data_IF_555550727682
#
_entry.id   IF_555550727682
#
_cell.length_a   1.000
_cell.length_b   1.000
_cell.length_c   1.000
_cell.angle_alpha   90.00
_cell.angle_beta   90.00
_cell.angle_gamma   90.00
#
_symmetry.space_group_name_H-M   'P 1'
#
loop_
_entity.id
_entity.type
_entity.pdbx_description
1 polymer ?
#
# COMPACT_ATOMS: atom_id res chain seq x y z
N UNK A 1 -9.11 23.45 5.73
CA UNK A 1 -8.30 22.37 5.31
C UNK A 1 -8.22 22.41 3.85
N UNK A 2 -7.47 22.66 3.64
CA UNK A 2 -6.92 22.16 1.81
C UNK A 2 -7.29 20.98 1.06
N UNK A 3 -8.04 21.49 0.78
CA UNK A 3 -8.52 19.73 -0.57
C UNK A 3 -7.33 18.92 -0.99
N UNK A 4 -6.38 20.72 -1.75
CA UNK A 4 -5.75 20.18 -2.67
C UNK A 4 -4.57 19.41 -2.08
N UNK A 5 -4.21 19.42 -0.72
CA UNK A 5 -3.22 19.63 0.12
C UNK A 5 -3.67 18.25 0.49
N UNK A 6 -4.59 17.50 1.14
CA UNK A 6 -5.32 16.24 1.14
C UNK A 6 -5.04 15.14 0.22
N UNK A 7 -5.69 15.61 -1.36
CA UNK A 7 -5.11 14.97 -2.62
C UNK A 7 -3.96 14.15 -2.71
N UNK A 8 -2.80 15.57 -2.69
CA UNK A 8 -1.44 15.51 -2.85
C UNK A 8 -1.13 14.73 -1.59
N UNK A 9 -1.45 14.81 -0.62
CA UNK A 9 -0.95 13.80 0.36
C UNK A 9 -1.19 12.03 0.45
N UNK A 10 -3.04 11.87 0.07
CA UNK A 10 -3.61 10.42 -0.35
C UNK A 10 -2.69 9.45 -1.80
N UNK A 11 -2.34 11.09 -2.83
CA UNK A 11 -1.87 10.13 -4.13
C UNK A 11 -0.28 9.80 -3.56
N UNK A 12 0.29 10.48 -3.24
CA UNK A 12 1.85 10.30 -2.76
C UNK A 12 1.77 8.79 -1.68
N UNK A 13 0.90 9.17 -0.58
CA UNK A 13 0.74 7.77 0.27
C UNK A 13 0.44 6.16 -0.42
N UNK A 14 -0.37 6.49 -1.21
CA UNK A 14 -1.09 5.76 -2.12
C UNK A 14 0.17 5.48 -3.40
N UNK A 15 0.87 5.78 -3.90
CA UNK A 15 2.05 5.84 -4.67
C UNK A 15 2.84 4.75 -3.79
N UNK A 16 3.49 4.77 -2.92
CA UNK A 16 4.24 4.22 -1.84
C UNK A 16 3.82 2.92 -1.41
N UNK A 17 2.46 3.16 -0.91
CA UNK A 17 1.98 1.56 -0.92
C UNK A 17 1.30 0.44 -1.97
N UNK A 18 1.70 1.11 -3.25
CA UNK A 18 1.46 0.30 -4.45
C UNK A 18 3.00 0.06 -4.95
N UNK A 19 3.82 0.60 -4.48
CA UNK A 19 4.80 -0.11 -5.00
C UNK A 19 5.73 -0.75 -3.78
N UNK A 20 5.27 -0.77 -2.38
CA UNK A 20 5.29 -1.74 -1.51
C UNK A 20 4.81 -3.04 -1.71
N UNK A 21 3.62 -3.33 -1.99
CA UNK A 21 2.63 -4.22 -2.49
C UNK A 21 3.41 -5.46 -3.56
N UNK A 22 3.85 -4.35 -4.43
CA UNK A 22 4.50 -4.72 -5.82
C UNK A 22 5.34 -5.56 -5.22
N UNK A 23 6.49 -4.85 -4.21
CA UNK A 23 7.36 -5.62 -3.65
C UNK A 23 7.50 -7.12 -2.64
N UNK A 24 6.34 -6.63 -2.14
CA UNK A 24 5.88 -7.97 -1.20
C UNK A 24 4.97 -9.26 -1.77
N UNK A 25 4.21 -8.97 -2.69
CA UNK A 25 3.79 -9.86 -3.49
C UNK A 25 4.82 -10.88 -4.65
N UNK A 26 4.45 -12.20 -4.72
CA UNK A 26 5.77 -12.79 -5.55
C UNK A 26 5.33 -12.32 -6.73
N UNK A 27 5.87 -12.27 -7.58
CA UNK A 27 6.25 -12.24 -9.55
C UNK A 27 5.46 -12.98 -9.73
N UNK A 28 5.27 -12.40 -11.26
CA UNK A 28 4.03 -13.77 -11.59
C UNK A 28 4.86 -14.54 -13.08
N UNK A 29 6.17 -14.38 -12.56
CA UNK A 29 7.09 -15.18 -13.01
C UNK A 29 7.48 -16.55 -12.28
N UNK A 30 7.33 -16.39 -11.29
CA UNK A 30 7.80 -17.28 -10.25
C UNK A 30 6.70 -18.56 -9.78
N UNK A 31 7.05 -19.69 -9.50
CA UNK A 31 5.77 -20.67 -9.41
C UNK A 31 5.82 -20.77 -8.27
N UNK A 32 4.12 -20.72 -8.03
CA UNK A 32 3.36 -21.00 -9.55
C UNK A 32 2.95 -20.12 -9.65
N UNK A 33 2.50 -19.78 -10.99
CA UNK A 33 2.95 -18.55 -11.76
C UNK A 33 1.16 -18.38 -11.34
N UNK A 34 -0.19 -19.47 -11.82
CA UNK A 34 -1.27 -19.04 -11.83
C UNK A 34 -2.16 -18.49 -10.58
N UNK A 35 -1.36 -18.96 -9.31
CA UNK A 35 -1.84 -18.09 -7.96
C UNK A 35 -1.47 -17.00 -7.85
N UNK A 36 0.00 -16.68 -8.32
CA UNK A 36 0.80 -15.42 -8.76
C UNK A 36 -0.09 -14.33 -8.79
N UNK A 37 -0.21 -14.65 -10.41
CA UNK A 37 -1.28 -13.49 -10.89
C UNK A 37 -2.77 -13.35 -10.70
N UNK A 38 -3.07 -14.69 -10.05
CA UNK A 38 -4.86 -13.66 -9.25
C UNK A 38 -4.10 -13.18 -7.96
N UNK A 39 -3.71 -13.49 -7.37
CA UNK A 39 -3.03 -12.43 -5.97
C UNK A 39 -2.86 -11.11 -6.49
N UNK A 40 -1.78 -11.18 -7.49
CA UNK A 40 -1.46 -9.83 -8.40
C UNK A 40 -2.67 -9.05 -8.72
N UNK A 41 -3.61 -9.75 -9.46
CA UNK A 41 -5.25 -9.33 -10.19
C UNK A 41 -6.01 -8.39 -8.98
N UNK A 42 -6.15 -9.24 -8.01
CA UNK A 42 -6.64 -8.83 -6.63
C UNK A 42 -6.68 -7.93 -5.91
N UNK A 43 -5.25 -7.76 -5.73
CA UNK A 43 -4.55 -6.27 -5.11
C UNK A 43 -4.41 -5.85 -6.05
N UNK A 44 -4.12 -5.32 -7.04
CA UNK A 44 -4.18 -3.86 -8.10
C UNK A 44 -5.30 -3.96 -8.43
N UNK A 45 -6.21 -4.11 -8.61
CA UNK A 45 -7.53 -4.23 -9.33
C UNK A 45 -7.76 -3.18 -9.24
N UNK A 46 -7.32 -2.11 -8.40
CA UNK A 46 -8.09 -0.09 -7.98
C UNK A 46 -8.14 -0.59 -6.29
N UNK A 47 -8.26 0.81 -5.62
CA UNK A 47 -8.81 0.98 -4.45
C UNK A 47 -7.86 2.22 -3.85
N UNK A 48 -8.53 2.92 -2.89
CA UNK A 48 -8.33 4.05 -2.68
C UNK A 48 -6.84 3.83 -1.83
N UNK A 49 -6.55 2.86 -1.38
CA UNK A 49 -5.91 2.31 -0.07
C UNK A 49 -6.01 2.45 1.45
N UNK A 50 -7.28 3.40 1.52
CA UNK A 50 -7.68 3.87 3.01
C UNK A 50 -6.76 2.97 4.07
N UNK A 51 -6.97 1.52 4.59
CA UNK A 51 -6.41 1.21 5.43
C UNK A 51 -4.66 1.28 5.82
N UNK A 52 -3.75 1.03 4.55
CA UNK A 52 -2.47 1.28 4.68
C UNK A 52 -2.66 3.07 4.83
N UNK A 53 -2.70 4.26 4.48
CA UNK A 53 -2.99 5.46 4.13
C UNK A 53 -3.11 6.20 5.79
N UNK A 54 -4.13 5.10 6.41
CA UNK A 54 -4.75 5.96 7.74
C UNK A 54 -3.75 4.99 8.76
N UNK A 55 -3.12 3.70 8.85
CA UNK A 55 -2.09 3.47 9.45
C UNK A 55 -0.62 3.88 9.14
N UNK A 56 -0.04 4.67 8.05
CA UNK A 56 0.72 5.68 7.75
C UNK A 56 0.71 6.72 8.34
N UNK A 57 -0.60 7.16 8.56
CA UNK A 57 -1.26 8.46 8.91
C UNK A 57 -1.04 8.47 10.53
N UNK A 58 -1.47 7.53 10.74
CA UNK A 58 -1.37 7.06 12.65
C UNK A 58 -0.08 7.11 13.04
N UNK A 59 1.34 6.79 12.49
CA UNK A 59 2.55 6.27 12.67
C UNK A 59 3.18 7.76 12.37
N UNK A 60 2.63 8.67 11.72
CA UNK A 60 3.09 9.88 11.52
C UNK A 60 2.92 10.98 12.78
N UNK A 61 1.73 10.55 12.73
CA UNK A 61 1.21 11.14 14.60
C UNK A 61 1.84 11.16 15.52
N UNK A 62 2.38 9.80 15.85
CA UNK A 62 2.93 9.12 16.82
C UNK A 62 4.18 9.44 17.20
N UNK A 63 4.98 10.11 16.00
CA UNK A 63 6.12 11.06 15.70
C UNK A 63 7.48 10.19 14.80
N UNK A 64 7.05 9.55 14.18
CA UNK A 64 8.01 8.40 13.41
C UNK A 64 7.64 9.28 11.73
N UNK A 65 9.04 9.06 11.26
CA UNK A 65 8.95 9.56 9.58
C UNK A 65 9.77 8.32 8.91
N UNK A 66 9.70 6.85 9.16
CA UNK A 66 10.84 5.95 9.05
C UNK A 66 9.80 5.65 8.04
N UNK A 67 10.31 4.86 7.08
CA UNK A 67 9.53 3.66 5.81
C UNK A 67 9.01 2.18 6.82
N UNK A 68 9.40 2.05 8.49
CA UNK A 68 9.25 1.04 9.15
C UNK A 68 8.01 0.26 8.50
N UNK A 69 7.11 1.53 8.91
CA UNK A 69 5.27 1.39 8.74
C UNK A 69 4.78 0.87 7.32
N UNK A 70 5.48 0.95 6.45
CA UNK A 70 5.08 0.63 4.73
C UNK A 70 4.84 -1.12 4.88
N UNK A 71 5.67 -1.92 5.09
CA UNK A 71 5.37 -3.41 4.92
C UNK A 71 3.78 -3.60 6.28
N UNK A 72 3.91 -3.34 7.25
CA UNK A 72 2.76 -3.80 8.83
C UNK A 72 1.55 -3.18 7.86
N UNK A 73 1.63 -1.89 6.85
CA UNK A 73 0.34 -1.16 6.74
C UNK A 73 -0.01 -1.68 5.51
N UNK A 74 0.84 -2.27 4.49
CA UNK A 74 0.51 -3.44 3.35
C UNK A 74 -0.37 -4.31 3.80
N UNK A 75 -0.06 -5.19 5.15
CA UNK A 75 -0.28 -6.39 5.99
C UNK A 75 -1.82 -5.87 5.84
N UNK A 76 -2.82 -4.86 5.84
CA UNK A 76 -3.60 -4.56 6.24
C UNK A 76 -4.53 -4.47 5.41
N UNK A 77 -3.63 -5.00 4.07
CA UNK A 77 -4.94 -4.83 2.64
C UNK A 77 -4.84 -6.06 1.83
N UNK A 78 -4.22 -7.17 2.68
CA UNK A 78 -3.73 -8.81 2.46
C UNK A 78 -4.87 -9.57 3.00
N UNK A 79 -5.61 -8.94 3.72
CA UNK A 79 -6.44 -9.88 4.80
C UNK A 79 -8.00 -9.91 3.91
#
# INVERSE_FOLDING_TARGET
>A
MDSSRLKSYLEQKRAQVEQTLDRLLPKVEEEPRVIHESMRYSVFAGGKRLRPILAISAYEIAGHQDDFILSPACGLELI
#
